data_IF_435105667853
#
_entry.id   IF_435105667853
#
_cell.length_a   1.000
_cell.length_b   1.000
_cell.length_c   1.000
_cell.angle_alpha   90.00
_cell.angle_beta   90.00
_cell.angle_gamma   90.00
#
_symmetry.space_group_name_H-M   'P 1'
#
loop_
_entity.id
_entity.type
_entity.pdbx_description
1 polymer ?
#
# COMPACT_ATOMS: atom_id res chain seq x y z
N UNK A 1 4.99 18.99 -1.75
CA UNK A 1 4.09 18.94 -2.40
C UNK A 1 3.24 17.60 -2.80
N UNK A 2 2.22 17.83 -1.99
CA UNK A 2 0.69 16.99 -1.55
C UNK A 2 0.47 16.23 -3.04
N UNK A 3 0.74 14.89 -2.44
CA UNK A 3 0.26 13.79 -3.52
C UNK A 3 -1.43 13.82 -3.51
N UNK A 4 -1.61 13.19 -4.75
CA UNK A 4 -3.49 12.90 -4.83
C UNK A 4 -3.78 11.34 -4.43
N UNK A 5 -4.98 11.37 -4.15
CA UNK A 5 -4.81 9.46 -3.82
C UNK A 5 -4.65 9.03 -5.15
N UNK A 6 -4.94 9.18 -6.29
CA UNK A 6 -4.55 9.07 -7.73
C UNK A 6 -3.03 8.31 -7.93
N UNK A 7 -2.40 9.35 -7.25
CA UNK A 7 -1.18 9.62 -7.35
C UNK A 7 -0.63 8.45 -6.82
N UNK A 8 -0.99 8.61 -5.43
CA UNK A 8 -0.72 7.26 -4.45
C UNK A 8 -0.90 5.69 -4.95
N UNK A 9 -2.34 5.99 -5.84
CA UNK A 9 -2.67 4.59 -5.93
C UNK A 9 -1.85 3.88 -7.18
N UNK A 10 -1.49 4.58 -8.05
CA UNK A 10 -0.67 4.24 -9.16
C UNK A 10 0.61 3.55 -8.39
N UNK A 11 0.82 4.56 -7.35
CA UNK A 11 2.75 4.13 -7.16
C UNK A 11 2.25 2.74 -6.38
N UNK A 12 1.26 2.60 -5.31
CA UNK A 12 0.80 1.22 -4.79
C UNK A 12 0.67 0.15 -5.58
N UNK A 13 0.23 0.36 -7.24
CA UNK A 13 -0.16 -0.66 -7.92
C UNK A 13 1.24 -1.25 -8.21
N UNK A 14 2.26 -0.07 -8.55
CA UNK A 14 3.22 -0.91 -9.06
C UNK A 14 4.34 -1.33 -7.49
N UNK A 15 4.24 -0.99 -6.62
CA UNK A 15 4.34 -1.83 -5.34
C UNK A 15 4.13 -2.85 -5.35
N UNK A 16 2.71 -3.29 -5.62
CA UNK A 16 2.07 -4.38 -5.05
C UNK A 16 2.47 -5.13 -6.10
N UNK A 17 2.71 -4.87 -7.47
CA UNK A 17 2.94 -5.94 -8.73
C UNK A 17 4.57 -6.43 -8.27
N UNK A 18 5.21 -5.94 -7.72
CA UNK A 18 6.77 -6.28 -7.22
C UNK A 18 6.84 -7.56 -5.97
N UNK A 19 5.38 -6.85 -4.95
CA UNK A 19 5.11 -7.56 -3.99
C UNK A 19 4.65 -8.95 -3.57
N UNK A 20 3.17 -8.86 -4.70
CA UNK A 20 2.68 -9.90 -5.71
C UNK A 20 3.45 -11.18 -6.00
N UNK A 21 4.09 -12.12 -5.59
CA UNK A 21 4.81 -12.98 -6.82
C UNK A 21 3.07 -13.93 -7.63
N UNK A 22 2.22 -13.92 -7.19
CA UNK A 22 1.16 -14.63 -7.42
C UNK A 22 0.44 -14.15 -8.97
N UNK A 23 0.59 -14.46 -9.89
CA UNK A 23 -0.04 -13.71 -11.08
C UNK A 23 -1.41 -13.98 -11.42
N UNK A 24 -2.13 -14.67 -10.75
CA UNK A 24 -3.57 -14.70 -11.00
C UNK A 24 -3.93 -13.73 -10.38
N UNK A 25 -3.94 -12.52 -9.44
CA UNK A 25 -4.13 -11.58 -8.95
C UNK A 25 -4.02 -10.34 -9.78
N UNK A 26 -5.38 -9.76 -10.22
CA UNK A 26 -5.48 -8.81 -10.94
C UNK A 26 -5.97 -7.49 -10.59
N UNK A 27 -4.53 -7.02 -10.58
CA UNK A 27 -4.81 -5.67 -10.09
C UNK A 27 -5.33 -4.57 -10.59
N UNK A 28 -6.02 -4.82 -11.38
CA UNK A 28 -7.04 -3.76 -12.04
C UNK A 28 -8.10 -3.93 -11.30
N UNK A 29 -8.27 -4.86 -11.26
CA UNK A 29 -9.56 -5.00 -9.80
C UNK A 29 -9.77 -4.81 -8.56
N UNK A 30 -8.13 -4.66 -7.93
CA UNK A 30 -8.25 -4.19 -6.75
C UNK A 30 -8.58 -2.40 -6.18
N UNK A 31 -9.52 -2.65 -5.79
CA UNK A 31 -10.23 -1.48 -4.90
C UNK A 31 -9.85 -1.24 -3.15
N UNK A 32 -10.41 0.12 -2.91
CA UNK A 32 -9.99 0.53 -1.55
C UNK A 32 -10.27 -0.52 -0.41
N UNK A 33 -11.48 -1.29 -0.62
CA UNK A 33 -11.81 -2.64 0.40
C UNK A 33 -10.94 -3.69 0.00
N UNK A 34 -9.96 -3.69 -0.89
CA UNK A 34 -9.18 -5.03 -1.08
C UNK A 34 -8.38 -5.40 0.16
N UNK A 35 -8.31 -6.80 0.78
CA UNK A 35 -7.49 -6.89 2.08
C UNK A 35 -6.15 -7.29 1.41
N UNK A 36 -5.24 -7.00 1.86
CA UNK A 36 -4.17 -6.69 1.68
C UNK A 36 -3.70 -8.21 1.73
N UNK A 37 -4.16 -8.71 2.72
CA UNK A 37 -3.73 -10.33 3.45
C UNK A 37 -4.28 -11.67 2.87
N UNK A 38 -5.91 -11.18 2.86
CA UNK A 38 -6.78 -11.95 2.30
C UNK A 38 -6.95 -12.09 0.92
N UNK A 39 -6.99 -10.81 0.35
CA UNK A 39 -7.57 -10.38 -1.40
C UNK A 39 -5.94 -10.73 -2.20
N UNK A 40 -5.29 -10.10 -1.75
CA UNK A 40 -3.97 -9.93 -2.35
C UNK A 40 -2.91 -10.91 -2.10
N UNK A 41 -2.86 -11.52 -0.41
CA UNK A 41 -2.47 -12.82 -0.02
C UNK A 41 -0.86 -12.86 0.25
N UNK A 42 -0.47 -10.98 0.42
CA UNK A 42 0.52 -10.73 1.54
C UNK A 42 0.85 -11.14 2.59
N UNK A 43 1.82 -11.88 3.14
CA UNK A 43 2.26 -12.44 4.02
C UNK A 43 3.04 -11.27 5.03
N UNK A 44 3.93 -11.53 6.29
CA UNK A 44 4.40 -10.58 6.88
C UNK A 44 5.83 -10.06 6.02
N UNK A 45 6.33 -10.71 5.08
CA UNK A 45 7.68 -10.30 4.50
C UNK A 45 6.87 -9.41 3.45
N UNK A 46 5.87 -9.55 2.36
CA UNK A 46 5.14 -9.00 1.64
C UNK A 46 4.86 -7.88 1.90
N UNK A 47 4.36 -7.65 3.19
CA UNK A 47 3.66 -6.72 3.77
C UNK A 47 4.96 -5.54 4.44
N UNK A 48 6.15 -6.14 5.02
CA UNK A 48 7.39 -5.13 5.37
C UNK A 48 8.12 -4.84 3.73
N UNK A 49 7.96 -5.61 2.70
CA UNK A 49 8.56 -5.11 1.33
C UNK A 49 7.64 -3.93 0.90
N UNK A 50 6.09 -3.84 1.62
CA UNK A 50 5.48 -2.69 0.63
C UNK A 50 5.85 -1.27 1.29
N UNK A 51 5.99 -2.01 3.18
CA UNK A 51 5.84 -0.69 4.16
C UNK A 51 7.38 0.45 3.52
N UNK A 52 8.78 -0.57 3.26
CA UNK A 52 9.98 -0.53 3.03
C UNK A 52 9.32 0.55 1.82
N UNK A 53 9.21 -0.13 0.55
CA UNK A 53 9.22 0.60 -0.48
C UNK A 53 8.17 1.97 -0.20
N UNK A 54 6.69 1.71 0.17
CA UNK A 54 6.36 3.22 0.25
C UNK A 54 6.84 4.21 1.25
N UNK A 55 7.48 3.72 2.19
CA UNK A 55 8.61 4.46 3.16
C UNK A 55 9.82 6.14 2.18
N UNK A 56 10.74 4.56 1.13
CA UNK A 56 11.56 4.96 0.16
C UNK A 56 10.96 6.07 -0.91
N UNK A 57 9.87 5.42 -1.60
CA UNK A 57 9.02 6.42 -2.61
C UNK A 57 8.39 7.60 -2.10
N UNK A 58 7.62 7.71 -0.82
CA UNK A 58 7.22 9.38 -0.39
C UNK A 58 7.61 9.78 0.29
N UNK A 59 9.22 8.98 1.13
CA UNK A 59 9.65 9.64 1.88
C UNK A 59 9.19 10.14 2.99
N UNK A 60 8.35 9.03 3.74
CA UNK A 60 7.65 9.09 4.75
C UNK A 60 8.48 8.23 6.00
N UNK A 61 7.49 7.87 7.21
CA UNK A 61 7.94 6.98 7.71
C UNK A 61 6.76 6.46 8.31
N UNK A 62 6.89 4.96 8.45
CA UNK A 62 5.90 4.45 9.47
C UNK A 62 5.91 3.69 10.84
N UNK A 63 6.06 4.93 11.80
CA UNK A 63 6.75 4.96 13.10
C UNK A 63 5.80 4.85 13.64
N UNK A 64 4.71 5.04 13.32
CA UNK A 64 3.25 5.03 14.37
C UNK A 64 2.01 4.50 13.60
N UNK A 65 2.67 3.60 13.00
CA UNK A 65 1.61 2.45 12.13
C UNK A 65 0.86 1.31 13.27
N UNK A 66 -0.09 1.00 13.18
CA UNK A 66 -1.20 -0.29 13.84
C UNK A 66 -1.25 -0.97 12.63
N UNK A 67 -1.95 -2.00 13.63
CA UNK A 67 -2.04 -3.02 12.85
C UNK A 67 -3.44 -2.92 11.83
N UNK A 68 -4.25 -1.85 12.13
CA UNK A 68 -5.08 -1.94 11.30
C UNK A 68 -4.92 -0.73 9.73
N UNK A 69 -3.95 -0.93 10.19
CA UNK A 69 -3.54 0.82 9.04
C UNK A 69 -3.16 0.14 7.45
N UNK A 70 -2.53 -1.22 8.03
CA UNK A 70 -2.23 -2.31 6.62
C UNK A 70 -3.33 -3.26 6.15
N UNK A 71 -4.62 -3.30 6.58
CA UNK A 71 -5.58 -3.91 6.70
C UNK A 71 -6.01 -3.81 5.37
N UNK A 72 -6.77 -2.79 4.78
CA UNK A 72 -6.66 -2.66 3.29
C UNK A 72 -6.13 -2.23 2.59
N UNK A 73 -6.28 -1.97 1.38
CA UNK A 73 -5.46 -0.75 0.54
C UNK A 73 -5.95 0.68 0.21
N UNK A 74 -7.20 1.00 0.77
CA UNK A 74 -7.99 2.07 1.33
C UNK A 74 -7.31 2.56 2.65
N UNK A 75 -7.04 1.76 3.55
CA UNK A 75 -6.39 2.48 5.11
C UNK A 75 -4.93 3.09 4.70
N UNK A 76 -4.27 1.44 3.55
CA UNK A 76 -2.89 2.17 3.40
C UNK A 76 -2.58 3.27 2.46
N UNK A 77 -3.41 3.84 1.96
CA UNK A 77 -3.91 5.37 0.60
C UNK A 77 -4.07 6.36 1.99
N UNK A 78 -5.04 5.96 3.00
CA UNK A 78 -5.72 6.89 3.73
C UNK A 78 -4.32 7.61 4.98
N UNK A 79 -3.42 6.20 5.48
CA UNK A 79 -2.33 7.06 5.82
C UNK A 79 -1.02 7.46 4.84
N UNK A 80 -0.96 6.80 4.07
CA UNK A 80 0.07 7.86 2.92
C UNK A 80 -0.75 8.93 2.42
N UNK A 81 -1.69 9.36 2.55
CA UNK A 81 -2.34 10.73 2.57
C UNK A 81 -1.98 11.52 3.59
N UNK A 82 -2.15 11.23 4.91
CA UNK A 82 -2.78 11.76 5.72
C UNK A 82 -0.50 12.13 6.37
N UNK A 83 -0.14 11.55 5.68
CA UNK A 83 1.67 11.57 6.33
C UNK A 83 2.07 12.58 5.06
N UNK A 84 2.10 12.24 4.17
CA UNK A 84 2.26 13.44 3.10
C UNK A 84 1.69 14.41 3.02
N UNK A 85 0.38 15.00 3.33
CA UNK A 85 -0.06 16.11 3.13
C UNK A 85 -0.37 16.65 4.46
N UNK A 86 0.35 16.39 5.75
CA UNK A 86 0.33 16.86 6.95
C UNK A 86 -0.15 16.09 8.12
#
# INVERSE_FOLDING_TARGET
>A
MAATRVEIRKKLDEIFKMAVSNTTVDLDKVGDDTNLVMDLGLNSVGILYVVIAIEEFFSIRFDDVGTGDFETVGSVIDYIEKKVNG
#
